data_IF_973879014878
#
_entry.id   IF_973879014878
#
_cell.length_a   1.000
_cell.length_b   1.000
_cell.length_c   1.000
_cell.angle_alpha   90.00
_cell.angle_beta   90.00
_cell.angle_gamma   90.00
#
_symmetry.space_group_name_H-M   'P 1'
#
loop_
_entity.id
_entity.type
_entity.pdbx_description
1 polymer ?
#
# COMPACT_ATOMS: atom_id res chain seq x y z
N UNK A 1 -16.87 12.60 14.76
CA UNK A 1 -16.74 14.32 14.82
C UNK A 1 -17.05 14.83 14.01
N UNK A 2 -17.79 15.93 13.50
CA UNK A 2 -17.33 16.69 12.53
C UNK A 2 -16.25 17.66 12.59
N UNK A 3 -14.82 17.40 11.82
CA UNK A 3 -13.69 18.42 11.94
C UNK A 3 -14.16 19.41 11.07
N UNK A 4 -15.15 20.49 12.08
CA UNK A 4 -14.43 21.44 11.56
C UNK A 4 -12.75 21.97 11.89
N UNK A 5 -12.61 22.60 11.05
CA UNK A 5 -10.96 23.27 10.36
C UNK A 5 -11.04 24.16 12.19
N UNK A 6 -10.17 23.98 13.34
CA UNK A 6 -10.16 24.34 14.20
C UNK A 6 -9.25 25.65 13.54
N UNK A 7 -9.42 26.90 14.16
CA UNK A 7 -8.32 28.04 13.91
C UNK A 7 -7.15 28.05 15.09
N UNK A 8 -6.74 26.80 15.80
CA UNK A 8 -6.04 26.78 17.03
C UNK A 8 -6.76 25.41 17.74
N UNK A 9 -5.66 24.63 17.91
CA UNK A 9 -5.63 23.30 18.52
C UNK A 9 -5.33 24.18 20.22
N UNK A 10 -5.53 23.74 21.12
CA UNK A 10 -5.19 23.86 22.65
C UNK A 10 -4.27 23.37 22.91
N UNK A 11 -2.72 23.85 23.60
CA UNK A 11 -2.06 23.73 24.15
C UNK A 11 -2.16 22.40 24.99
N UNK A 12 -0.90 21.46 25.06
CA UNK A 12 -1.19 20.68 25.87
C UNK A 12 -1.20 20.84 27.87
N UNK A 13 -2.19 20.69 28.68
CA UNK A 13 -1.65 21.12 30.25
C UNK A 13 -0.32 20.99 30.46
N UNK A 14 -0.11 21.66 31.41
CA UNK A 14 1.42 21.35 32.22
C UNK A 14 1.64 19.82 33.07
N UNK A 15 2.56 19.37 32.51
CA UNK A 15 2.49 17.99 33.64
C UNK A 15 3.29 18.14 34.73
N UNK A 16 2.85 17.61 35.91
CA UNK A 16 4.12 17.65 36.99
C UNK A 16 4.71 16.32 37.53
N UNK A 17 5.85 16.45 36.79
CA UNK A 17 6.69 15.10 36.97
C UNK A 17 6.76 14.60 38.27
N UNK A 18 6.80 15.50 39.21
CA UNK A 18 6.83 14.36 40.74
C UNK A 18 5.18 14.31 40.84
N UNK A 19 4.17 14.48 40.77
CA UNK A 19 2.87 14.29 41.02
C UNK A 19 2.78 12.95 40.16
N UNK A 20 3.56 12.83 38.79
CA UNK A 20 3.34 11.60 37.96
C UNK A 20 4.50 10.52 38.46
N UNK A 21 5.45 10.84 39.09
CA UNK A 21 6.34 9.63 39.75
C UNK A 21 5.69 8.74 40.88
N UNK A 22 5.14 9.78 41.73
CA UNK A 22 4.16 9.28 42.93
C UNK A 22 2.81 8.51 42.44
N UNK A 23 2.35 8.75 41.21
CA UNK A 23 1.59 7.38 40.90
C UNK A 23 2.03 6.56 39.80
N UNK A 24 3.43 6.32 40.30
CA UNK A 24 4.36 4.82 39.47
C UNK A 24 3.90 5.41 37.89
N UNK A 25 4.22 6.62 37.57
CA UNK A 25 3.94 7.10 36.07
C UNK A 25 5.40 7.33 36.11
N UNK A 26 6.30 7.25 34.32
CA UNK A 26 7.45 7.66 33.86
C UNK A 26 7.04 8.57 32.79
N UNK A 27 7.67 10.15 32.90
CA UNK A 27 8.47 10.96 31.74
C UNK A 27 8.86 10.05 30.94
N UNK A 28 9.16 10.29 29.63
CA UNK A 28 10.02 9.93 28.57
C UNK A 28 10.23 11.27 27.65
N UNK A 29 11.45 11.71 27.72
CA UNK A 29 11.15 13.50 26.88
C UNK A 29 12.24 13.14 25.88
N UNK A 30 11.48 13.58 24.68
CA UNK A 30 12.11 13.78 23.08
C UNK A 30 11.93 15.46 22.88
N UNK A 31 13.03 15.74 21.82
CA UNK A 31 12.46 16.75 21.27
C UNK A 31 11.18 17.44 20.91
N UNK A 32 10.13 16.53 20.15
CA UNK A 32 9.22 16.63 20.05
C UNK A 32 7.86 15.77 20.25
N UNK A 33 8.09 14.99 21.32
CA UNK A 33 7.58 14.08 21.87
C UNK A 33 7.94 13.93 23.92
N UNK A 34 7.05 14.31 24.41
CA UNK A 34 7.00 13.96 25.88
C UNK A 34 5.71 12.64 26.42
N UNK A 35 6.33 11.85 26.41
CA UNK A 35 6.06 10.38 26.99
C UNK A 35 5.36 10.19 27.98
N UNK A 36 4.28 10.07 28.42
CA UNK A 36 3.66 9.21 30.01
C UNK A 36 3.52 8.18 29.64
N UNK A 37 4.11 7.20 30.51
CA UNK A 37 4.01 5.89 30.37
C UNK A 37 3.62 5.20 32.22
N UNK A 38 2.90 4.01 32.20
CA UNK A 38 3.25 3.28 33.30
C UNK A 38 3.47 2.18 32.82
N UNK A 39 4.36 1.93 31.86
CA UNK A 39 4.96 0.67 31.59
C UNK A 39 6.71 0.34 32.21
N UNK A 40 7.51 -0.28 33.02
CA UNK A 40 8.51 -0.35 33.41
C UNK A 40 9.81 0.06 31.91
N UNK A 41 10.74 0.39 32.77
CA UNK A 41 11.98 0.57 31.85
C UNK A 41 11.88 -0.55 30.68
N UNK A 42 12.26 -0.77 29.49
CA UNK A 42 12.48 -1.09 28.40
C UNK A 42 13.45 -0.39 27.13
N UNK A 43 14.11 -1.13 26.91
CA UNK A 43 15.39 -0.31 25.33
C UNK A 43 14.05 0.00 24.58
N UNK A 44 12.90 -0.76 24.19
CA UNK A 44 11.98 -0.61 22.93
C UNK A 44 10.56 0.50 23.45
N UNK A 45 10.51 0.43 24.81
CA UNK A 45 9.90 1.80 25.35
C UNK A 45 10.48 2.96 25.36
N UNK A 46 11.46 2.80 26.01
CA UNK A 46 12.41 3.97 25.93
C UNK A 46 12.80 4.58 25.25
N UNK A 47 12.77 3.73 23.63
CA UNK A 47 12.92 4.22 22.31
C UNK A 47 12.39 5.61 21.76
N UNK A 48 11.06 4.85 22.10
CA UNK A 48 9.70 5.28 21.93
C UNK A 48 9.89 7.06 21.07
N UNK A 49 10.20 7.92 22.35
CA UNK A 49 10.53 9.81 21.60
C UNK A 49 11.53 9.91 20.86
N UNK A 50 12.54 9.19 20.74
CA UNK A 50 13.86 9.07 19.57
C UNK A 50 12.93 8.77 18.52
N UNK A 51 12.11 7.84 18.05
CA UNK A 51 11.62 7.28 16.97
C UNK A 51 10.63 8.19 16.59
N UNK A 52 9.67 8.90 17.28
CA UNK A 52 8.94 10.14 17.58
C UNK A 52 9.72 11.23 16.88
N UNK A 53 10.80 11.71 17.69
CA UNK A 53 11.31 12.90 16.97
C UNK A 53 12.01 12.53 15.82
N UNK A 54 12.49 11.62 15.23
CA UNK A 54 12.77 10.97 13.97
C UNK A 54 12.18 11.13 12.73
N UNK A 55 10.86 11.12 13.30
CA UNK A 55 9.45 11.15 12.39
C UNK A 55 8.79 12.69 11.81
N UNK A 56 9.47 13.43 12.59
CA UNK A 56 9.07 14.98 11.90
C UNK A 56 9.34 15.41 11.07
N UNK A 57 11.08 15.41 10.83
CA UNK A 57 11.46 16.06 9.85
C UNK A 57 10.70 15.11 8.05
N UNK A 58 10.63 13.97 8.44
CA UNK A 58 9.67 12.99 7.54
C UNK A 58 8.62 13.19 6.96
N UNK A 59 7.87 13.62 8.27
CA UNK A 59 6.39 14.07 8.11
C UNK A 59 6.62 15.36 7.99
N UNK A 60 7.46 16.78 8.00
CA UNK A 60 7.54 18.00 7.20
C UNK A 60 7.86 17.71 5.73
N UNK A 61 8.89 16.89 5.45
CA UNK A 61 9.06 16.69 3.87
C UNK A 61 7.67 16.29 3.28
N UNK A 62 7.22 15.33 3.98
CA UNK A 62 5.82 14.70 3.56
C UNK A 62 4.74 15.65 3.13
N UNK A 63 4.65 16.45 4.20
CA UNK A 63 3.32 17.37 3.91
C UNK A 63 3.82 18.54 3.61
N UNK A 64 5.30 18.81 2.82
CA UNK A 64 5.56 20.13 2.22
C UNK A 64 5.94 21.25 3.39
N UNK A 65 5.57 21.03 4.94
CA UNK A 65 5.96 21.81 5.77
C UNK A 65 7.19 22.32 6.23
N UNK A 66 7.23 23.31 6.36
CA UNK A 66 8.61 24.22 6.02
C UNK A 66 9.52 23.73 7.79
N UNK A 67 10.49 23.23 7.74
CA UNK A 67 11.02 22.26 9.26
C UNK A 67 11.19 23.83 10.05
N UNK A 68 11.19 24.88 9.98
CA UNK A 68 11.39 26.21 10.96
C UNK A 68 9.86 25.89 11.52
N UNK A 69 8.92 25.96 11.28
CA UNK A 69 7.68 25.81 11.95
C UNK A 69 7.53 24.58 12.92
N UNK A 70 8.57 23.31 12.77
CA UNK A 70 8.21 22.26 13.66
C UNK A 70 9.24 22.22 14.68
N UNK A 71 10.06 23.01 14.42
CA UNK A 71 11.23 23.44 15.44
C UNK A 71 10.85 23.85 17.25
N UNK A 72 9.70 24.26 17.40
CA UNK A 72 8.97 23.87 18.46
C UNK A 72 7.50 23.47 18.70
N UNK A 73 7.33 22.36 17.40
CA UNK A 73 6.16 21.82 17.92
C UNK A 73 6.66 20.23 18.72
N UNK A 74 5.84 20.30 19.80
CA UNK A 74 5.64 19.32 20.46
C UNK A 74 4.45 19.03 21.24
N UNK A 75 4.06 17.27 20.87
CA UNK A 75 3.33 16.25 21.17
C UNK A 75 3.15 15.84 22.89
N UNK A 76 2.07 15.84 23.59
CA UNK A 76 2.40 14.84 24.59
C UNK A 76 1.29 13.83 24.21
N UNK A 77 2.18 12.82 24.48
CA UNK A 77 1.61 11.33 24.14
C UNK A 77 1.63 10.16 25.26
N UNK A 78 0.59 9.33 25.76
CA UNK A 78 0.54 8.49 26.92
C UNK A 78 0.48 7.38 25.86
N UNK A 79 1.30 6.42 26.54
CA UNK A 79 1.74 4.97 26.29
C UNK A 79 1.08 4.18 27.71
N UNK A 80 -0.36 3.33 27.62
CA UNK A 80 -1.08 3.02 28.45
C UNK A 80 -0.96 1.25 28.43
N UNK A 81 -0.28 0.67 29.50
CA UNK A 81 -0.34 -0.51 29.74
C UNK A 81 -2.06 -0.73 30.34
N UNK A 82 -2.09 0.30 32.14
CA UNK A 82 -3.47 0.06 32.83
C UNK A 82 -4.15 1.59 32.89
N UNK A 83 -5.35 1.81 32.42
CA UNK A 83 -5.63 2.96 32.03
C UNK A 83 -6.31 3.14 33.38
N UNK A 84 -6.41 2.30 34.38
CA UNK A 84 -7.04 3.18 35.36
C UNK A 84 -5.67 3.93 36.31
N UNK A 85 -4.31 3.75 36.41
CA UNK A 85 -3.57 4.46 36.59
C UNK A 85 -3.32 5.73 35.67
N UNK A 86 -4.22 6.40 34.84
CA UNK A 86 -3.70 7.01 34.12
C UNK A 86 -5.08 8.44 34.55
N UNK A 87 -6.50 7.85 35.27
CA UNK A 87 -7.58 8.38 35.91
C UNK A 87 -7.37 9.07 36.79
N UNK A 88 -6.71 8.67 37.93
CA UNK A 88 -6.75 9.59 39.17
C UNK A 88 -6.17 10.96 38.42
N UNK A 89 -5.09 10.94 37.38
CA UNK A 89 -4.19 12.20 37.09
C UNK A 89 -5.01 13.29 36.16
N UNK A 90 -6.29 12.38 35.39
CA UNK A 90 -7.03 13.48 34.65
C UNK A 90 -6.10 13.11 32.96
N UNK A 91 -5.37 12.50 33.30
CA UNK A 91 -4.37 11.88 31.62
C UNK A 91 -5.44 11.18 30.90
N UNK A 92 -6.64 10.57 31.06
CA UNK A 92 -7.09 10.21 29.94
C UNK A 92 -8.18 10.87 29.12
N UNK A 93 -8.28 11.09 27.42
CA UNK A 93 -8.63 11.81 27.07
C UNK A 93 -10.34 12.56 27.83
N UNK A 94 -10.55 13.77 27.56
CA UNK A 94 -11.47 14.79 27.55
C UNK A 94 -12.81 13.85 26.77
N UNK A 95 -14.05 13.49 27.63
CA UNK A 95 -15.54 12.96 27.05
C UNK A 95 -15.90 11.85 27.25
N UNK A 96 -14.81 11.24 27.96
CA UNK A 96 -14.89 9.43 28.29
C UNK A 96 -15.21 9.01 27.40
N UNK A 97 -14.06 8.82 25.93
CA UNK A 97 -13.83 7.64 24.81
C UNK A 97 -13.35 6.49 24.93
N UNK A 98 -13.72 5.17 24.69
CA UNK A 98 -13.25 4.33 24.94
C UNK A 98 -12.96 4.34 23.27
N UNK A 99 -11.12 4.11 23.51
CA UNK A 99 -10.59 3.63 22.14
C UNK A 99 -9.88 2.83 22.28
N UNK A 100 -9.87 2.14 21.15
CA UNK A 100 -9.91 0.51 21.45
C UNK A 100 -7.87 0.33 21.33
N UNK A 101 -6.98 1.37 20.42
CA UNK A 101 -6.06 1.14 19.89
C UNK A 101 -5.07 2.39 20.25
N UNK A 102 -6.12 3.60 19.79
CA UNK A 102 -4.80 4.76 20.12
C UNK A 102 -6.07 5.67 19.43
N UNK A 103 -5.27 7.17 19.60
CA UNK A 103 -6.48 8.46 19.73
C UNK A 103 -5.52 9.32 19.70
N UNK A 104 -5.77 10.29 18.67
CA UNK A 104 -5.16 11.51 18.72
C UNK A 104 -5.92 13.01 18.26
N UNK A 105 -5.48 13.84 19.39
CA UNK A 105 -6.53 15.14 19.67
C UNK A 105 -5.62 16.42 19.72
N UNK A 106 -5.54 16.97 18.74
CA UNK A 106 -4.17 18.28 18.34
C UNK A 106 -2.80 17.74 18.56
N UNK A 107 -2.90 18.18 19.74
CA UNK A 107 -1.30 18.28 20.05
C UNK A 107 -1.03 17.24 21.44
N UNK A 108 -1.92 16.35 21.70
CA UNK A 108 -2.16 15.02 22.65
C UNK A 108 -2.24 13.85 21.89
N UNK A 109 -1.78 12.67 22.26
CA UNK A 109 -2.26 11.49 21.99
C UNK A 109 -2.26 10.51 22.54
N UNK A 110 -2.76 9.26 22.39
CA UNK A 110 -2.82 8.17 22.93
C UNK A 110 -2.65 6.84 22.50
N UNK A 111 -1.42 6.19 22.99
CA UNK A 111 -1.91 4.65 22.45
C UNK A 111 -1.62 3.45 23.44
N UNK A 112 -2.77 2.46 23.35
CA UNK A 112 -2.60 1.19 24.46
C UNK A 112 -0.98 -0.05 23.90
N UNK A 113 -0.90 0.14 25.10
CA UNK A 113 0.34 -1.39 24.76
C UNK A 113 -0.28 -2.37 24.02
N UNK A 114 0.65 -3.01 23.40
CA UNK A 114 0.34 -3.92 22.37
C UNK A 114 1.43 -4.65 22.80
N UNK A 115 1.14 -6.07 22.14
CA UNK A 115 1.61 -7.60 22.52
C UNK A 115 3.41 -7.35 21.51
N UNK A 116 3.51 -6.81 20.46
CA UNK A 116 4.68 -6.66 19.46
C UNK A 116 4.75 -5.23 19.89
N UNK A 117 6.04 -4.87 19.98
CA UNK A 117 6.68 -3.94 19.75
C UNK A 117 6.89 -3.23 18.51
N UNK A 118 6.52 -3.41 17.63
CA UNK A 118 6.40 -3.02 16.31
C UNK A 118 5.17 -2.18 15.79
N UNK A 119 4.29 -3.00 16.42
CA UNK A 119 2.82 -2.63 16.38
C UNK A 119 2.61 -1.58 17.36
N UNK A 120 3.00 -1.97 18.66
CA UNK A 120 2.94 -0.19 19.77
C UNK A 120 3.92 0.80 19.54
N UNK A 121 4.81 0.87 18.50
CA UNK A 121 5.20 1.80 17.64
C UNK A 121 4.99 2.45 16.48
N UNK A 122 4.24 1.27 15.53
CA UNK A 122 3.03 1.78 14.57
C UNK A 122 2.19 2.72 14.79
N UNK A 123 1.40 2.35 15.69
CA UNK A 123 0.35 3.08 16.92
C UNK A 123 0.91 4.35 16.74
N UNK A 124 2.44 4.13 17.63
CA UNK A 124 2.33 5.76 18.11
C UNK A 124 3.40 6.69 16.75
N UNK A 125 3.06 6.40 15.44
CA UNK A 125 3.53 6.70 14.69
C UNK A 125 2.06 7.03 13.65
N UNK A 126 1.43 6.27 13.74
CA UNK A 126 0.21 6.40 13.34
C UNK A 126 -0.93 7.92 13.94
N UNK A 127 -0.82 7.82 15.08
CA UNK A 127 -1.45 8.99 16.09
C UNK A 127 -0.63 9.91 15.81
N UNK A 128 0.73 10.00 15.64
CA UNK A 128 1.80 11.35 15.76
C UNK A 128 1.38 11.73 14.00
N UNK A 129 0.86 11.07 12.65
CA UNK A 129 0.51 11.50 12.15
C UNK A 129 -0.41 11.93 12.02
N UNK A 130 -1.59 11.30 12.84
CA UNK A 130 -3.10 12.35 13.10
C UNK A 130 -2.65 13.75 13.89
N UNK A 131 -1.61 13.98 14.16
CA UNK A 131 -1.05 14.91 15.38
C UNK A 131 -0.93 15.93 14.45
N UNK A 132 0.03 15.58 13.71
CA UNK A 132 0.83 16.34 12.95
C UNK A 132 -0.28 16.92 11.62
N UNK A 133 -0.86 16.10 11.01
CA UNK A 133 -1.39 17.15 9.82
C UNK A 133 -2.52 17.59 10.39
N UNK A 134 -3.49 17.46 12.05
CA UNK A 134 -4.02 18.29 12.47
C UNK A 134 -3.45 19.88 13.06
N UNK A 135 -2.32 19.62 13.38
CA UNK A 135 -1.86 20.91 13.67
C UNK A 135 -0.95 21.34 13.00
N UNK A 136 -0.05 21.27 11.84
CA UNK A 136 0.69 21.55 10.92
C UNK A 136 -0.47 21.99 9.84
N UNK A 137 -1.24 21.49 9.44
CA UNK A 137 -2.17 21.52 7.97
C UNK A 137 -3.54 22.02 8.26
N UNK A 138 -3.73 22.08 9.57
CA UNK A 138 -5.34 22.82 10.55
C UNK A 138 -6.33 21.51 10.60
N UNK A 139 -6.03 20.66 10.03
CA UNK A 139 -6.96 18.95 9.64
C UNK A 139 -6.52 17.96 8.65
N UNK A 140 -7.11 16.47 8.97
CA UNK A 140 -6.61 15.59 8.00
C UNK A 140 -7.45 15.36 6.96
N UNK A 141 -8.32 16.27 6.56
CA UNK A 141 -9.07 16.15 5.33
C UNK A 141 -10.32 14.77 5.67
N UNK A 142 -10.87 14.03 4.71
CA UNK A 142 -11.87 13.33 4.97
C UNK A 142 -11.41 11.92 5.34
N UNK A 143 -12.26 11.40 6.09
CA UNK A 143 -11.62 9.81 7.45
C UNK A 143 -11.06 8.80 6.40
N UNK A 144 -11.34 8.42 4.98
CA UNK A 144 -10.26 7.54 4.25
C UNK A 144 -9.27 8.13 4.16
N UNK A 145 -9.01 9.29 3.43
CA UNK A 145 -7.80 9.94 3.98
C UNK A 145 -6.89 10.30 4.59
N UNK A 146 -7.59 10.49 5.48
CA UNK A 146 -6.87 10.89 7.29
C UNK A 146 -6.16 9.57 7.92
N UNK A 147 -7.12 8.19 7.70
CA UNK A 147 -6.65 7.32 8.09
C UNK A 147 -5.36 6.47 7.32
N UNK A 148 -5.87 6.43 5.96
CA UNK A 148 -4.91 5.84 4.93
C UNK A 148 -3.80 6.83 5.14
N UNK A 149 -3.49 7.77 5.45
CA UNK A 149 -2.25 8.73 5.84
C UNK A 149 -1.88 8.30 6.81
N UNK A 150 -2.44 7.75 8.03
CA UNK A 150 -1.87 7.37 9.24
C UNK A 150 -1.45 6.05 9.51
N UNK A 151 -2.16 4.99 8.71
CA UNK A 151 -1.72 3.76 8.15
C UNK A 151 0.10 3.67 7.42
N UNK A 152 -0.69 4.84 6.32
CA UNK A 152 0.76 4.63 5.54
C UNK A 152 1.89 4.80 6.49
N UNK A 153 1.61 6.28 6.92
CA UNK A 153 3.14 6.77 7.54
C UNK A 153 3.43 5.99 9.39
N UNK A 154 2.11 5.01 9.42
CA UNK A 154 2.29 3.91 10.61
C UNK A 154 3.66 3.09 9.97
N UNK A 155 3.33 2.39 8.75
CA UNK A 155 4.24 1.69 8.73
C UNK A 155 5.86 2.22 7.82
N UNK A 156 6.90 1.49 8.57
CA UNK A 156 8.32 1.88 8.73
C UNK A 156 9.06 0.52 8.98
N UNK A 157 10.59 1.57 8.73
CA UNK A 157 11.39 0.32 9.34
C UNK A 157 12.16 1.71 10.37
N UNK A 158 13.22 0.91 11.54
CA UNK A 158 13.41 1.68 12.42
C UNK A 158 14.90 0.77 12.74
N UNK A 159 16.10 1.65 12.29
CA UNK A 159 17.34 1.06 13.25
C UNK A 159 17.84 2.01 14.38
N UNK A 160 17.50 1.13 15.17
CA UNK A 160 17.98 1.81 16.24
C UNK A 160 19.47 1.94 16.96
N UNK A 161 20.18 1.77 15.71
CA UNK A 161 22.21 1.84 15.94
C UNK A 161 22.29 3.78 15.28
N UNK A 162 21.64 3.13 13.81
CA UNK A 162 21.82 4.65 12.99
C UNK A 162 20.75 5.40 13.32
N UNK A 163 19.78 5.57 14.05
CA UNK A 163 18.51 6.15 14.01
C UNK A 163 17.78 6.31 13.10
N UNK A 164 17.99 5.68 12.08
CA UNK A 164 17.44 6.09 10.65
C UNK A 164 16.27 5.26 10.74
N UNK A 165 14.97 6.65 10.51
CA UNK A 165 13.84 6.22 10.40
C UNK A 165 13.15 6.21 8.80
N UNK A 166 12.49 5.39 8.12
CA UNK A 166 11.81 4.73 6.80
C UNK A 166 10.42 5.31 7.30
N UNK A 167 9.60 5.81 7.06
CA UNK A 167 8.13 5.55 6.88
C UNK A 167 7.51 4.98 5.04
N UNK A 168 6.03 5.26 5.56
CA UNK A 168 5.66 4.77 4.00
C UNK A 168 5.82 3.48 3.20
N UNK A 169 6.93 2.20 4.09
CA UNK A 169 7.37 1.11 3.87
C UNK A 169 5.99 0.31 3.45
N UNK A 170 6.43 -0.97 2.50
CA UNK A 170 5.86 -2.35 2.12
C UNK A 170 6.65 -3.37 2.53
N UNK A 171 6.22 -3.24 3.76
CA UNK A 171 6.95 -4.60 4.89
C UNK A 171 6.58 -6.20 4.14
N UNK A 172 7.79 -6.95 3.79
CA UNK A 172 7.68 -8.31 4.06
C UNK A 172 7.70 -9.04 5.07
N UNK A 173 7.43 -10.37 4.33
CA UNK A 173 6.59 -11.18 5.37
C UNK A 173 7.45 -11.77 6.21
N UNK A 174 7.13 -11.12 7.56
CA UNK A 174 7.82 -11.73 8.87
C UNK A 174 6.57 -11.26 10.13
N UNK A 175 7.06 -11.47 11.14
CA UNK A 175 6.73 -10.65 12.79
C UNK A 175 6.17 -9.38 12.59
N UNK A 176 6.95 -8.43 12.54
CA UNK A 176 6.51 -7.04 12.30
C UNK A 176 5.39 -6.67 11.21
N UNK A 177 4.98 -7.29 10.29
CA UNK A 177 3.81 -7.04 9.56
C UNK A 177 2.91 -8.06 9.52
N UNK A 178 3.06 -9.20 10.02
CA UNK A 178 2.05 -10.20 10.72
C UNK A 178 1.09 -9.35 12.23
N UNK A 179 2.10 -8.88 12.80
CA UNK A 179 1.93 -8.10 13.95
C UNK A 179 0.76 -6.81 13.66
N UNK A 180 0.43 -6.18 12.73
CA UNK A 180 -0.76 -5.02 12.50
C UNK A 180 -1.36 -5.98 11.90
N UNK A 181 -1.57 -6.34 10.95
CA UNK A 181 -2.59 -7.62 10.30
C UNK A 181 -3.01 -7.15 8.80
N UNK A 182 -2.79 -6.00 8.72
CA UNK A 182 -3.81 -5.77 7.60
C UNK A 182 -4.01 -6.29 6.46
N UNK A 183 -2.82 -7.15 5.68
CA UNK A 183 -2.76 -7.75 4.97
C UNK A 183 -3.85 -9.12 4.98
N UNK A 184 -3.94 -9.78 6.03
CA UNK A 184 -4.44 -10.82 6.11
C UNK A 184 -5.87 -10.74 6.31
N UNK A 185 -6.90 -9.20 6.99
CA UNK A 185 -7.74 -8.86 6.78
C UNK A 185 -8.38 -8.74 5.41
N UNK A 186 -7.13 -8.36 4.51
CA UNK A 186 -8.18 -8.09 3.16
C UNK A 186 -7.97 -9.17 2.42
N UNK A 187 -7.29 -10.11 2.60
CA UNK A 187 -6.83 -11.54 1.46
C UNK A 187 -8.47 -12.17 2.29
N UNK A 188 -9.00 -12.41 3.95
CA UNK A 188 -10.52 -12.88 4.18
C UNK A 188 -11.25 -11.62 3.56
N UNK A 189 -11.30 -10.91 3.76
CA UNK A 189 -12.85 -9.90 2.94
C UNK A 189 -12.60 -10.02 1.64
N UNK A 190 -11.42 -10.19 0.44
CA UNK A 190 -11.39 -10.87 -0.67
C UNK A 190 -12.03 -12.12 -0.85
N UNK A 191 -11.78 -13.44 -0.12
CA UNK A 191 -11.83 -14.33 -0.15
C UNK A 191 -13.20 -14.20 0.13
N UNK A 192 -14.40 -13.61 1.21
CA UNK A 192 -15.78 -13.86 1.48
C UNK A 192 -16.25 -13.18 0.46
N UNK A 193 -15.81 -12.47 -0.35
CA UNK A 193 -16.36 -11.67 -1.97
C UNK A 193 -16.80 -10.40 -0.84
N UNK A 194 -16.15 -9.90 0.00
CA UNK A 194 -16.10 -8.65 0.46
C UNK A 194 -15.42 -7.46 0.22
N UNK A 195 -15.11 -7.64 -0.77
CA UNK A 195 -14.07 -6.91 -1.69
C UNK A 195 -14.70 -5.09 -1.87
N UNK A 196 -13.84 -4.19 -1.54
CA UNK A 196 -14.38 -2.42 -1.46
C UNK A 196 -14.10 -2.41 -2.94
N UNK A 197 -14.87 -1.36 -3.80
CA UNK A 197 -14.30 -0.62 -4.46
C UNK A 197 -13.67 0.87 -3.77
N UNK A 198 -12.91 1.39 -4.86
CA UNK A 198 -12.59 2.79 -4.50
C UNK A 198 -13.57 3.64 -4.12
N UNK A 199 -14.46 3.72 -4.95
CA UNK A 199 -15.81 4.60 -3.85
C UNK A 199 -16.49 4.10 -2.38
N UNK A 200 -16.44 2.61 -2.37
CA UNK A 200 -16.45 2.48 -1.26
C UNK A 200 -15.52 2.42 -0.34
N UNK A 201 -14.54 2.36 -0.78
CA UNK A 201 -13.05 3.05 0.44
C UNK A 201 -13.45 4.18 1.06
N UNK A 202 -13.57 5.33 -0.11
CA UNK A 202 -13.83 6.64 -0.12
C UNK A 202 -15.19 7.43 0.74
N UNK A 203 -15.66 5.97 1.28
CA UNK A 203 -16.72 6.03 1.95
C UNK A 203 -16.85 6.36 3.74
N UNK A 204 -16.04 5.47 3.90
CA UNK A 204 -14.99 5.20 5.20
C UNK A 204 -15.08 6.42 5.72
N UNK A 205 -15.83 6.55 6.95
CA UNK A 205 -15.42 7.82 7.86
C UNK A 205 -15.42 7.74 9.63
N UNK A 206 -14.65 8.26 9.75
CA UNK A 206 -14.41 7.73 11.22
C UNK A 206 -15.21 8.66 12.25
N UNK A 207 -16.58 9.40 11.64
CA UNK A 207 -17.50 9.84 12.44
C UNK A 207 -17.73 9.18 13.66
N UNK A 208 -17.59 7.89 13.45
CA UNK A 208 -17.48 6.16 14.61
C UNK A 208 -16.33 5.57 14.41
N UNK A 209 -16.30 4.78 15.85
CA UNK A 209 -15.61 3.92 15.88
C UNK A 209 -15.20 2.62 14.80
N UNK A 210 -14.08 2.67 13.98
CA UNK A 210 -14.06 2.00 12.44
C UNK A 210 -13.71 0.44 13.14
N UNK A 211 -14.33 -0.15 12.35
CA UNK A 211 -13.80 -1.63 12.30
C UNK A 211 -12.22 -2.16 11.66
N UNK A 212 -11.73 -2.82 12.42
CA UNK A 212 -10.15 -3.45 11.90
C UNK A 212 -9.99 -3.31 9.86
N UNK A 213 -11.03 -3.63 9.83
CA UNK A 213 -11.16 -4.08 8.18
C UNK A 213 -11.32 -2.93 7.76
N UNK A 214 -11.79 -1.79 8.35
CA UNK A 214 -11.90 -0.57 7.52
C UNK A 214 -9.99 0.31 7.30
N UNK A 215 -9.82 0.21 8.46
CA UNK A 215 -8.50 0.74 8.31
C UNK A 215 -7.27 -0.26 7.51
N UNK A 216 -7.65 -1.58 7.31
CA UNK A 216 -6.80 -2.16 6.42
C UNK A 216 -7.41 -1.41 4.88
N UNK A 217 -8.23 -1.10 4.32
CA UNK A 217 -9.00 -0.77 3.31
C UNK A 217 -7.94 0.71 2.59
N UNK A 218 -8.11 1.78 3.92
CA UNK A 218 -8.01 2.82 3.79
C UNK A 218 -6.53 3.03 3.75
N UNK A 219 -5.35 2.49 4.28
CA UNK A 219 -3.90 2.07 4.34
C UNK A 219 -3.76 1.45 2.83
N UNK A 220 -4.40 0.19 2.71
CA UNK A 220 -4.55 0.17 0.94
C UNK A 220 -4.46 0.45 -0.06
N UNK A 221 -5.37 1.32 -0.06
CA UNK A 221 -5.30 2.50 -1.07
C UNK A 221 -4.44 4.05 -0.85
N UNK A 222 -4.25 4.00 0.26
CA UNK A 222 -3.34 5.24 0.09
C UNK A 222 -1.96 4.44 -0.44
N UNK A 223 -1.54 3.36 0.24
CA UNK A 223 0.16 2.54 -0.20
C UNK A 223 -0.25 2.39 -1.88
N UNK A 224 -1.18 1.98 -2.11
CA UNK A 224 -1.38 1.77 -3.83
C UNK A 224 -1.40 3.56 -4.45
N UNK A 225 -1.84 4.66 -4.27
CA UNK A 225 -1.91 5.52 -4.64
C UNK A 225 -0.30 6.62 -4.14
N UNK A 226 0.25 6.00 -3.39
CA UNK A 226 1.78 6.79 -3.06
C UNK A 226 2.94 5.57 -3.44
N UNK A 227 2.74 4.82 -4.08
CA UNK A 227 3.84 4.25 -4.32
C UNK A 227 3.60 3.68 -5.85
N UNK A 228 2.43 4.24 -6.33
CA UNK A 228 2.25 3.88 -7.54
C UNK A 228 2.99 5.29 -8.37
N UNK A 229 3.46 4.55 -9.61
CA UNK A 229 4.80 5.57 -10.45
C UNK A 229 3.36 6.99 -11.36
N UNK A 230 2.62 6.48 -11.58
CA UNK A 230 1.14 7.04 -12.31
C UNK A 230 0.39 7.56 -11.53
N UNK A 231 0.47 7.54 -9.93
CA UNK A 231 -0.62 8.23 -9.24
C UNK A 231 0.27 8.57 -7.93
N UNK A 232 0.95 8.61 -7.63
CA UNK A 232 2.28 9.02 -6.04
C UNK A 232 1.78 10.75 -6.54
N UNK A 233 2.52 11.23 -7.29
CA UNK A 233 2.58 13.03 -7.37
C UNK A 233 0.94 13.45 -6.98
N UNK A 234 0.20 13.38 -8.03
CA UNK A 234 -1.14 13.77 -7.37
C UNK A 234 -1.61 13.01 -6.14
N UNK A 235 -1.67 12.65 -5.81
CA UNK A 235 -2.13 11.46 -4.08
C UNK A 235 -1.43 12.12 -3.37
N UNK A 236 -0.04 12.55 -3.32
CA UNK A 236 0.77 13.54 -2.09
C UNK A 236 0.53 15.30 -2.32
N UNK A 237 -0.24 15.33 -3.17
CA UNK A 237 -0.51 16.89 -3.20
C UNK A 237 -1.97 17.26 -2.93
N UNK A 238 -2.35 15.97 -2.58
CA UNK A 238 -3.43 16.23 -1.89
C UNK A 238 -3.54 16.77 -0.46
N UNK A 239 -2.64 16.82 -0.05
CA UNK A 239 -2.22 17.00 1.50
C UNK A 239 -2.72 18.77 1.80
N UNK A 240 -2.46 19.07 0.32
CA UNK A 240 -2.50 20.66 0.51
C UNK A 240 -4.25 20.92 0.53
N UNK A 241 -4.85 20.16 -0.01
CA UNK A 241 -6.47 20.39 0.28
C UNK A 241 -7.36 20.17 1.25
N UNK A 242 -6.64 19.34 2.45
CA UNK A 242 -7.62 18.94 3.85
C UNK A 242 -8.16 19.43 4.14
N UNK A 243 -8.46 20.58 3.79
CA UNK A 243 -9.22 21.51 4.39
C UNK A 243 -10.28 21.98 3.89
N UNK A 244 -10.49 21.38 2.60
CA UNK A 244 -11.01 21.68 1.63
C UNK A 244 -12.52 20.97 1.69
N UNK A 245 -13.27 21.71 1.63
CA UNK A 245 -14.74 20.64 1.87
C UNK A 245 -15.32 19.88 0.43
N UNK A 246 -14.95 20.22 -0.58
CA UNK A 246 -14.71 19.18 -1.65
C UNK A 246 -13.54 18.48 -1.93
N UNK A 247 -12.83 18.19 -1.48
CA UNK A 247 -11.83 17.13 -1.30
C UNK A 247 -11.90 16.20 -1.75
N UNK A 248 -13.27 15.37 -1.81
CA UNK A 248 -13.27 14.13 -2.84
C UNK A 248 -13.64 14.25 -3.89
N UNK A 249 -14.46 15.54 -3.95
CA UNK A 249 -14.61 15.80 -5.38
C UNK A 249 -13.50 16.19 -6.35
N UNK A 250 -12.34 16.69 -5.68
CA UNK A 250 -11.55 17.12 -6.19
C UNK A 250 -10.16 15.62 -6.25
N UNK A 251 -10.14 15.18 -5.53
CA UNK A 251 -9.59 13.21 -5.99
C UNK A 251 -10.64 13.09 -6.96
N UNK A 252 -11.55 12.86 -7.17
CA UNK A 252 -12.14 11.88 -8.24
C UNK A 252 -11.93 12.90 -10.28
N UNK A 253 -11.65 14.49 -9.73
CA UNK A 253 -11.57 15.04 -10.84
C UNK A 253 -9.67 15.13 -11.09
N UNK A 254 -9.13 14.87 -9.81
CA UNK A 254 -7.38 14.37 -10.33
C UNK A 254 -7.50 13.31 -10.91
N UNK A 255 -8.13 11.98 -11.10
CA UNK A 255 -7.78 11.07 -11.56
C UNK A 255 -9.14 10.37 -12.34
N UNK A 256 -9.47 11.53 -12.90
CA UNK A 256 -11.22 11.58 -13.71
C UNK A 256 -10.16 10.29 -15.32
N UNK A 257 -9.56 11.11 -16.08
CA UNK A 257 -8.53 10.34 -17.06
C UNK A 257 -8.02 8.62 -16.65
N UNK A 258 -7.85 8.90 -15.45
CA UNK A 258 -7.09 7.05 -15.10
C UNK A 258 -8.26 6.69 -14.35
N UNK A 259 -9.20 6.60 -14.27
CA UNK A 259 -10.44 5.86 -13.27
C UNK A 259 -10.77 4.44 -13.90
N UNK A 260 -10.96 4.71 -15.17
CA UNK A 260 -11.29 3.09 -15.65
C UNK A 260 -9.79 2.37 -14.98
N UNK A 261 -8.45 2.44 -15.16
CA UNK A 261 -7.35 1.79 -14.85
C UNK A 261 -6.87 2.00 -13.74
N UNK A 262 -6.98 3.01 -12.80
CA UNK A 262 -6.76 2.69 -10.99
C UNK A 262 -7.98 1.70 -10.64
N UNK A 263 -9.03 1.57 -11.18
CA UNK A 263 -9.99 0.54 -10.96
C UNK A 263 -10.12 -0.65 -10.96
N UNK A 264 -9.01 -0.54 -12.21
CA UNK A 264 -8.51 -2.09 -12.60
C UNK A 264 -8.00 -2.45 -11.72
N UNK A 265 -6.52 -1.75 -11.58
CA UNK A 265 -5.14 -2.25 -10.32
C UNK A 265 -5.25 -2.31 -9.56
N UNK A 266 -6.34 -1.75 -8.64
CA UNK A 266 -6.73 -1.44 -7.53
C UNK A 266 -7.74 -3.13 -7.04
N UNK A 267 -8.10 -3.23 -8.31
CA UNK A 267 -8.89 -4.62 -8.27
C UNK A 267 -7.72 -6.08 -8.68
N UNK A 268 -6.50 -5.96 -9.15
CA UNK A 268 -5.85 -6.48 -9.19
C UNK A 268 -5.22 -6.77 -7.74
N UNK A 269 -4.31 -5.91 -7.62
CA UNK A 269 -4.39 -5.32 -6.14
C UNK A 269 -4.77 -5.98 -4.81
N UNK A 270 -5.85 -5.95 -5.08
CA UNK A 270 -6.42 -6.09 -3.84
C UNK A 270 -6.99 -8.20 -3.73
N UNK A 271 -7.02 -8.47 -4.88
CA UNK A 271 -7.22 -9.78 -5.49
C UNK A 271 -5.54 -11.05 -5.37
N UNK A 272 -4.30 -10.27 -5.35
CA UNK A 272 -3.24 -10.99 -5.32
C UNK A 272 -2.26 -10.07 -4.86
N UNK A 273 -3.16 -9.17 -2.93
CA UNK A 273 -2.24 -8.56 -2.03
C UNK A 273 -1.35 -9.53 -1.48
N UNK A 274 -0.62 -9.34 -0.92
CA UNK A 274 0.45 -9.99 0.46
C UNK A 274 1.08 -9.27 0.97
N UNK A 275 2.32 -9.87 1.69
CA UNK A 275 3.53 -8.95 2.61
C UNK A 275 4.34 -8.87 1.40
N UNK A 276 4.88 -7.37 1.21
CA UNK A 276 6.20 -7.64 0.08
C UNK A 276 5.48 -7.01 -1.07
N UNK A 277 4.21 -6.81 -1.55
CA UNK A 277 3.88 -6.29 -2.97
C UNK A 277 4.77 -5.67 -3.70
N UNK A 278 5.24 -5.32 -4.46
CA UNK A 278 5.68 -4.46 -5.18
C UNK A 278 4.79 -3.59 -6.05
N UNK A 279 4.20 -2.31 -5.60
CA UNK A 279 3.76 -1.76 -6.48
C UNK A 279 3.93 -1.00 -7.66
N UNK A 280 5.26 -0.59 -7.85
CA UNK A 280 6.34 0.34 -8.72
C UNK A 280 6.47 -0.95 -10.31
N UNK A 281 6.64 -2.49 -9.62
CA UNK A 281 6.84 -3.43 -10.55
C UNK A 281 5.72 -4.00 -11.02
N UNK A 282 4.38 -4.22 -10.43
CA UNK A 282 3.33 -4.58 -11.05
C UNK A 282 2.47 -3.20 -11.15
N UNK A 283 3.00 -2.30 -11.50
CA UNK A 283 2.27 -1.00 -12.21
C UNK A 283 1.64 -1.17 -13.44
N UNK A 284 0.60 -0.92 -14.31
CA UNK A 284 0.28 -1.42 -15.62
C UNK A 284 0.45 -0.45 -16.56
N UNK A 285 0.97 -0.24 -17.19
CA UNK A 285 1.17 0.17 -18.38
C UNK A 285 -0.11 0.37 -19.30
N UNK A 286 -1.34 0.70 -19.50
CA UNK A 286 -2.04 0.79 -20.05
C UNK A 286 -2.58 1.29 -21.72
N UNK A 287 -1.75 0.25 -22.54
CA UNK A 287 -1.80 1.24 -23.74
C UNK A 287 -2.65 -0.03 -24.52
N UNK A 288 -3.32 0.93 -25.35
CA UNK A 288 -4.44 0.37 -26.12
C UNK A 288 -3.96 -0.59 -27.43
N UNK A 289 -4.49 -2.09 -27.83
CA UNK A 289 -3.96 -2.81 -28.99
C UNK A 289 -4.28 -1.96 -30.29
N UNK A 290 -3.46 -2.33 -31.19
CA UNK A 290 -3.33 -2.27 -32.74
C UNK A 290 -4.25 -3.58 -33.22
N UNK A 291 -4.78 -3.67 -34.26
CA UNK A 291 -5.06 -4.68 -35.46
C UNK A 291 -3.94 -5.64 -35.93
N UNK A 292 -3.75 -6.35 -35.83
CA UNK A 292 -2.52 -7.40 -36.15
C UNK A 292 -2.58 -7.50 -37.72
N UNK A 293 -2.12 -6.96 -38.42
CA UNK A 293 -2.01 -7.26 -39.72
C UNK A 293 -1.30 -8.68 -40.36
N UNK A 294 -0.28 -9.06 -39.37
CA UNK A 294 -0.17 -10.66 -39.77
C UNK A 294 1.52 -11.33 -38.92
N UNK A 295 1.49 -10.33 -38.86
CA UNK A 295 2.69 -10.69 -36.67
C UNK A 295 3.09 -9.24 -36.52
N UNK A 296 3.60 -9.34 -35.08
CA UNK A 296 4.08 -8.62 -34.02
C UNK A 296 5.07 -8.98 -33.11
N UNK A 297 5.96 -8.43 -32.66
CA UNK A 297 7.04 -8.83 -31.84
C UNK A 297 6.63 -7.64 -30.83
N UNK A 298 7.03 -8.33 -29.39
CA UNK A 298 7.23 -7.58 -28.02
C UNK A 298 8.19 -7.98 -27.04
N UNK A 299 8.65 -7.18 -26.69
CA UNK A 299 9.77 -7.65 -24.76
C UNK A 299 8.94 -7.59 -23.84
N UNK A 300 8.83 -8.69 -23.05
CA UNK A 300 8.42 -8.65 -22.55
C UNK A 300 9.16 -9.27 -20.76
N UNK A 301 9.59 -7.62 -19.90
CA UNK A 301 10.18 -7.68 -19.10
C UNK A 301 9.76 -9.28 -17.60
N UNK A 302 11.15 -9.47 -16.88
CA UNK A 302 10.88 -11.09 -16.42
C UNK A 302 10.37 -10.47 -15.04
N UNK A 303 10.54 -9.09 -14.70
CA UNK A 303 10.83 -7.69 -13.20
C UNK A 303 9.65 -6.92 -12.99
N UNK A 304 8.50 -7.56 -13.85
CA UNK A 304 7.40 -6.81 -14.15
C UNK A 304 6.20 -7.42 -14.50
N UNK A 305 5.03 -6.86 -13.79
CA UNK A 305 3.28 -7.28 -13.88
C UNK A 305 2.90 -7.82 -15.27
N UNK A 306 2.05 -7.64 -15.44
CA UNK A 306 1.53 -7.27 -16.44
C UNK A 306 1.65 -6.34 -17.67
N UNK A 307 2.23 -6.77 -18.84
CA UNK A 307 2.40 -5.48 -19.79
C UNK A 307 1.78 -5.42 -21.10
N UNK A 308 1.63 -4.79 -21.39
CA UNK A 308 0.93 -4.50 -23.30
C UNK A 308 1.59 -5.24 -24.08
N UNK A 309 1.17 -5.83 -25.04
CA UNK A 309 2.20 -6.27 -26.50
C UNK A 309 1.50 -5.39 -27.24
N UNK A 310 1.27 -4.42 -26.98
CA UNK A 310 0.10 -3.55 -28.35
C UNK A 310 -0.46 -4.20 -29.24
N UNK A 311 -1.01 -5.45 -29.18
CA UNK A 311 -1.73 -6.15 -30.02
C UNK A 311 -3.26 -6.10 -29.48
N UNK A 312 -4.16 -6.24 -30.59
CA UNK A 312 -5.75 -6.26 -30.21
C UNK A 312 -5.67 -7.31 -31.05
N UNK A 313 -6.89 -8.28 -30.13
CA UNK A 313 -7.37 -9.54 -30.90
C UNK A 313 -8.51 -9.55 -31.19
N UNK A 314 -8.64 -10.40 -31.75
CA UNK A 314 -10.27 -10.03 -32.46
C UNK A 314 -11.03 -11.50 -31.80
N UNK A 315 -12.04 -11.47 -31.82
CA UNK A 315 -13.03 -12.69 -30.81
C UNK A 315 -13.31 -13.75 -32.31
N UNK A 316 -12.90 -14.81 -31.98
CA UNK A 316 -12.78 -16.16 -32.79
C UNK A 316 -11.64 -16.23 -33.37
N UNK A 317 -10.86 -15.12 -33.85
CA UNK A 317 -9.60 -14.97 -34.35
C UNK A 317 -8.64 -15.93 -33.95
N UNK A 318 -8.03 -16.83 -34.84
CA UNK A 318 -6.68 -17.78 -34.18
C UNK A 318 -5.22 -17.47 -34.32
N UNK A 319 -4.70 -17.02 -33.29
CA UNK A 319 -3.56 -16.51 -33.14
C UNK A 319 -2.51 -17.64 -32.43
N UNK A 320 -0.98 -17.46 -33.41
CA UNK A 320 -0.05 -18.65 -33.13
C UNK A 320 1.09 -17.22 -32.28
N UNK A 321 1.43 -17.92 -30.98
CA UNK A 321 2.08 -17.45 -29.98
C UNK A 321 3.87 -18.11 -30.17
N UNK A 322 4.64 -17.69 -30.34
CA UNK A 322 6.03 -17.84 -29.66
C UNK A 322 6.86 -17.12 -28.43
N UNK A 323 7.38 -17.68 -27.76
CA UNK A 323 7.99 -16.83 -26.70
C UNK A 323 9.45 -17.29 -27.16
N UNK A 324 10.59 -16.25 -27.26
CA UNK A 324 12.26 -17.10 -26.88
C UNK A 324 12.73 -16.47 -25.99
N UNK A 325 13.61 -16.80 -25.59
CA UNK A 325 14.81 -15.87 -24.06
C UNK A 325 14.96 -16.50 -23.00
N UNK A 326 15.96 -16.49 -22.06
CA UNK A 326 16.13 -16.59 -20.65
C UNK A 326 15.96 -15.56 -20.11
N UNK A 327 15.40 -15.65 -18.69
CA UNK A 327 15.50 -14.55 -17.83
C UNK A 327 16.12 -15.37 -16.26
N UNK A 328 16.48 -14.46 -15.86
CA UNK A 328 16.60 -15.21 -14.15
C UNK A 328 15.02 -14.79 -13.31
N UNK A 329 14.66 -16.20 -12.51
CA UNK A 329 13.54 -16.13 -11.86
C UNK A 329 12.99 -16.21 -10.23
N UNK A 330 14.30 -15.84 -9.46
CA UNK A 330 14.84 -15.95 -8.67
C UNK A 330 16.17 -15.95 -8.66
N UNK A 331 16.65 -15.79 -6.89
CA UNK A 331 17.98 -15.50 -6.85
C UNK A 331 18.23 -16.62 -5.90
N UNK A 332 18.74 -17.56 -5.74
CA UNK A 332 18.70 -18.78 -4.34
C UNK A 332 20.00 -17.99 -3.20
N UNK A 333 19.46 -17.73 -2.02
CA UNK A 333 20.46 -16.95 -1.48
C UNK A 333 21.24 -17.87 -0.45
N UNK A 334 21.07 -19.30 -0.42
CA UNK A 334 22.02 -20.13 -0.17
C UNK A 334 23.34 -20.64 -0.47
N UNK A 335 23.76 -20.01 -1.41
CA UNK A 335 24.69 -20.53 -2.83
C UNK A 335 25.52 -19.33 -2.61
N UNK A 336 26.69 -18.70 -1.73
CA UNK A 336 27.15 -17.45 -1.43
C UNK A 336 26.52 -16.06 -1.37
N UNK A 337 27.75 -15.17 -1.02
CA UNK A 337 26.90 -13.89 -0.89
C UNK A 337 26.39 -13.37 -1.58
N UNK A 338 26.19 -13.42 -3.25
CA UNK A 338 25.66 -12.86 -4.00
C UNK A 338 24.28 -13.67 -4.35
N UNK A 339 24.38 -14.92 -4.39
CA UNK A 339 23.34 -15.65 -4.62
C UNK A 339 23.67 -16.40 -5.66
N UNK A 340 22.57 -17.46 -6.23
CA UNK A 340 23.12 -18.47 -7.27
C UNK A 340 21.65 -18.05 -8.34
N UNK A 341 21.71 -17.00 -9.11
CA UNK A 341 20.45 -16.98 -10.26
C UNK A 341 19.61 -18.37 -10.68
N UNK A 342 18.15 -18.20 -10.78
CA UNK A 342 18.05 -19.48 -10.96
C UNK A 342 17.02 -19.20 -12.69
N UNK A 343 17.95 -19.53 -13.68
CA UNK A 343 17.64 -19.29 -14.98
C UNK A 343 16.03 -19.82 -14.96
N UNK A 344 15.19 -19.66 -16.30
CA UNK A 344 14.03 -19.92 -16.58
C UNK A 344 13.66 -19.69 -17.74
N UNK A 345 12.92 -20.12 -18.85
CA UNK A 345 12.24 -19.82 -20.33
C UNK A 345 11.20 -19.82 -20.13
N UNK A 346 10.34 -19.15 -21.11
CA UNK A 346 9.15 -18.70 -21.38
C UNK A 346 7.77 -20.04 -20.83
N UNK A 347 8.92 -21.59 -20.95
CA UNK A 347 7.94 -22.86 -20.60
C UNK A 347 8.04 -22.76 -19.02
N UNK A 348 8.94 -21.76 -18.00
CA UNK A 348 8.54 -22.14 -16.74
C UNK A 348 9.39 -23.03 -15.88
N UNK A 349 9.82 -22.54 -14.57
CA UNK A 349 10.83 -24.22 -14.00
C UNK A 349 9.56 -25.03 -12.94
N UNK A 350 9.40 -25.66 -12.72
CA UNK A 350 8.83 -26.44 -11.40
C UNK A 350 9.64 -26.87 -10.01
N UNK A 351 10.46 -25.44 -9.93
CA UNK A 351 11.18 -25.56 -8.74
C UNK A 351 10.10 -25.25 -7.68
N UNK A 352 9.14 -24.21 -7.84
CA UNK A 352 8.42 -23.89 -7.08
C UNK A 352 7.02 -23.20 -8.11
N UNK A 353 5.72 -23.31 -7.23
CA UNK A 353 4.67 -22.41 -8.12
C UNK A 353 4.25 -21.40 -7.58
N UNK A 354 3.67 -20.34 -8.39
CA UNK A 354 2.72 -19.21 -8.09
C UNK A 354 1.20 -19.38 -8.61
N UNK A 355 0.38 -19.50 -7.77
CA UNK A 355 -0.89 -19.24 -8.37
C UNK A 355 -1.31 -20.72 -9.27
N UNK A 356 -0.66 -21.84 -8.26
CA UNK A 356 -1.34 -23.36 -9.06
C UNK A 356 -0.12 -23.37 -10.68
N UNK A 357 0.93 -22.55 -10.81
CA UNK A 357 1.44 -22.40 -11.85
C UNK A 357 2.91 -22.35 -11.93
N UNK A 358 3.87 -23.21 -12.35
CA UNK A 358 5.20 -23.12 -12.68
C UNK A 358 6.02 -21.35 -12.72
N UNK A 359 6.63 -21.47 -11.58
CA UNK A 359 7.26 -20.32 -11.72
C UNK A 359 8.24 -20.02 -13.23
N UNK A 360 7.85 -18.51 -13.50
CA UNK A 360 8.50 -18.49 -14.90
C UNK A 360 8.00 -18.48 -16.16
N UNK A 361 6.54 -19.29 -16.08
CA UNK A 361 5.71 -19.83 -17.47
C UNK A 361 5.44 -18.41 -17.56
N UNK A 362 5.31 -18.25 -19.11
CA UNK A 362 4.57 -16.75 -19.73
C UNK A 362 2.88 -17.07 -19.71
N UNK A 363 2.42 -15.93 -19.18
CA UNK A 363 0.65 -15.90 -18.64
C UNK A 363 0.42 -14.74 -20.02
N UNK A 364 -0.95 -15.11 -20.18
CA UNK A 364 -1.79 -14.20 -21.03
C UNK A 364 -2.69 -13.95 -20.26
N UNK A 365 -3.35 -12.52 -20.49
CA UNK A 365 -4.50 -11.86 -20.14
C UNK A 365 -5.43 -11.25 -21.23
N UNK A 366 -6.52 -10.61 -21.44
CA UNK A 366 -7.22 -10.37 -22.66
C UNK A 366 -7.91 -8.79 -21.79
N UNK A 367 -7.24 -7.68 -21.96
CA UNK A 367 -8.20 -6.62 -21.56
C UNK A 367 -9.54 -6.18 -22.52
N UNK A 368 -10.89 -6.22 -22.51
CA UNK A 368 -11.42 -6.10 -23.04
C UNK A 368 -12.14 -4.67 -23.19
N UNK A 369 -10.96 -3.70 -22.98
CA UNK A 369 -11.48 -2.33 -22.71
C UNK A 369 -10.98 -1.86 -24.05
N UNK A 370 -11.72 -0.94 -24.62
CA UNK A 370 -11.29 -0.02 -25.46
C UNK A 370 -10.25 1.33 -25.05
N UNK A 371 -9.60 2.38 -25.93
CA UNK A 371 -8.89 2.97 -25.63
C UNK A 371 -9.68 4.37 -24.21
N UNK A 372 -11.14 4.03 -24.38
CA UNK A 372 -11.67 5.15 -23.16
C UNK A 372 -12.66 4.52 -22.39
N UNK A 373 -11.56 3.25 -22.40
CA UNK A 373 -11.84 2.22 -20.75
C UNK A 373 -13.05 1.63 -20.50
N UNK A 374 -13.96 1.58 -21.73
CA UNK A 374 -15.07 1.07 -21.69
C UNK A 374 -15.10 -0.33 -22.29
N UNK A 375 -15.63 -1.26 -21.34
CA UNK A 375 -15.87 -3.01 -22.00
C UNK A 375 -16.57 -3.05 -23.34
N UNK A 376 -15.48 -3.31 -24.03
CA UNK A 376 -16.09 -3.68 -25.40
C UNK A 376 -16.93 -4.77 -26.30
N UNK A 377 -16.83 -6.19 -24.77
CA UNK A 377 -17.41 -7.26 -24.89
C UNK A 377 -18.15 -7.55 -23.94
N UNK A 378 -19.05 -7.53 -23.59
CA UNK A 378 -19.78 -7.95 -22.58
C UNK A 378 -20.01 -9.77 -22.36
N UNK A 379 -19.28 -10.59 -23.36
CA UNK A 379 -18.98 -11.50 -23.28
C UNK A 379 -17.60 -11.85 -22.51
N UNK A 380 -17.08 -11.30 -22.09
CA UNK A 380 -15.60 -11.13 -21.95
C UNK A 380 -15.57 -11.47 -20.01
N UNK A 381 -15.05 -12.32 -19.78
CA UNK A 381 -14.47 -13.52 -18.70
C UNK A 381 -13.46 -13.58 -18.33
N UNK A 382 -13.14 -13.57 -17.12
CA UNK A 382 -11.67 -14.04 -16.97
C UNK A 382 -10.32 -13.14 -16.83
N UNK A 383 -10.46 -12.16 -18.41
CA UNK A 383 -9.40 -11.59 -17.82
C UNK A 383 -7.93 -11.65 -17.30
N UNK A 384 -7.33 -10.11 -16.66
CA UNK A 384 -6.05 -10.69 -15.78
C UNK A 384 -6.32 -11.05 -14.59
N UNK A 385 -7.78 -11.87 -14.35
CA UNK A 385 -8.06 -12.68 -13.09
C UNK A 385 -8.03 -14.26 -13.03
N UNK A 386 -8.14 -14.54 -14.62
CA UNK A 386 -8.30 -16.18 -14.78
C UNK A 386 -6.89 -15.88 -16.06
N UNK A 387 -6.04 -15.88 -16.24
CA UNK A 387 -4.58 -16.20 -17.00
C UNK A 387 -4.53 -17.44 -17.78
N UNK A 388 -4.10 -16.84 -18.91
CA UNK A 388 -3.98 -18.42 -19.72
C UNK A 388 -2.51 -18.64 -19.70
N UNK A 389 -1.85 -20.09 -19.12
CA UNK A 389 -0.35 -20.24 -19.82
C UNK A 389 -0.45 -20.69 -21.10
N UNK A 390 0.60 -19.91 -21.72
CA UNK A 390 1.27 -20.01 -23.22
C UNK A 390 2.70 -20.97 -23.00
N UNK A 391 3.22 -20.31 -22.34
CA UNK A 391 4.73 -21.63 -22.43
C UNK A 391 5.28 -20.78 -23.70
N UNK A 392 6.27 -21.63 -23.68
CA UNK A 392 7.39 -21.26 -24.79
C UNK A 392 6.60 -21.15 -27.04
N UNK A 393 5.43 -21.78 -26.78
CA UNK A 393 4.79 -21.86 -28.12
C UNK A 393 3.44 -21.86 -27.54
N UNK A 394 2.67 -21.50 -28.28
CA UNK A 394 1.18 -21.74 -28.16
C UNK A 394 0.35 -21.58 -29.72
N UNK A 395 -0.54 -22.07 -29.56
CA UNK A 395 -2.08 -21.78 -30.40
C UNK A 395 -3.01 -21.45 -29.71
N UNK A 396 -3.73 -20.37 -30.00
CA UNK A 396 -4.83 -20.12 -28.90
C UNK A 396 -6.02 -18.87 -29.84
N UNK A 397 -7.66 -19.34 -29.81
CA UNK A 397 -8.94 -18.67 -30.27
C UNK A 397 -9.25 -17.43 -29.49
N UNK A 398 -9.39 -16.75 -29.76
CA UNK A 398 -9.43 -15.17 -28.79
C UNK A 398 -10.96 -15.39 -28.65
N UNK A 399 -11.02 -15.50 -26.78
CA UNK A 399 -12.74 -15.93 -26.92
C UNK A 399 -13.40 -14.76 -26.71
N UNK A 400 -12.81 -13.50 -26.83
CA UNK A 400 -13.49 -11.99 -27.35
C UNK A 400 -12.14 -10.95 -27.80
N UNK A 401 -12.62 -9.69 -27.90
CA UNK A 401 -12.42 -8.54 -28.62
C UNK A 401 -11.30 -8.06 -27.79
N UNK A 402 -9.95 -8.03 -27.67
CA UNK A 402 -9.40 -6.25 -26.97
C UNK A 402 -7.78 -6.83 -26.88
N UNK A 403 -7.18 -6.18 -25.85
CA UNK A 403 -5.83 -6.02 -25.92
C UNK A 403 -5.57 -7.20 -25.16
N UNK A 404 -3.81 -7.88 -26.09
CA UNK A 404 -3.21 -9.03 -25.65
C UNK A 404 -1.95 -8.58 -24.39
N UNK A 405 -2.16 -8.76 -23.06
CA UNK A 405 -0.85 -8.65 -22.21
C UNK A 405 -0.53 -9.90 -21.78
N UNK A 406 0.32 -9.87 -21.11
CA UNK A 406 1.76 -10.92 -20.86
C UNK A 406 2.38 -10.32 -19.28
N UNK A 407 2.71 -11.58 -18.31
CA UNK A 407 3.46 -11.77 -17.98
C UNK A 407 4.29 -12.82 -17.63
N UNK A 408 5.66 -12.51 -17.20
CA UNK A 408 5.63 -14.10 -16.36
C UNK A 408 5.61 -14.02 -14.96
N UNK A 409 5.27 -15.43 -14.58
CA UNK A 409 4.56 -15.82 -13.83
C UNK A 409 5.64 -16.09 -12.22
N UNK A 410 5.24 -15.13 -11.49
CA UNK A 410 5.80 -14.62 -9.86
C UNK A 410 4.87 -14.17 -9.18
N UNK A 411 5.36 -13.99 -7.46
CA UNK A 411 5.01 -13.77 -6.66
C UNK A 411 5.02 -12.02 -6.91
N UNK A 412 3.91 -11.34 -6.58
CA UNK A 412 4.15 -9.49 -6.70
C UNK A 412 5.49 -9.37 -5.76
N UNK A 413 5.52 -10.19 -4.59
CA UNK A 413 6.82 -9.62 -3.72
C UNK A 413 7.92 -10.04 -3.88
N UNK A 414 8.33 -10.90 -5.02
CA UNK A 414 9.78 -11.14 -5.23
C UNK A 414 9.97 -10.51 -6.85
N UNK A 415 9.35 -9.92 -7.38
CA UNK A 415 9.69 -9.33 -8.66
C UNK A 415 10.98 -8.40 -8.83
N UNK A 416 11.32 -8.18 -7.95
CA UNK A 416 12.41 -7.89 -7.60
C UNK A 416 13.91 -8.53 -7.54
N UNK A 417 14.06 -10.27 -7.64
CA UNK A 417 14.71 -10.69 -7.85
C UNK A 417 14.89 -11.59 -9.42
N UNK A 418 13.85 -10.78 -10.31
CA UNK A 418 13.94 -11.49 -11.29
C UNK A 418 14.49 -10.37 -12.51
N UNK A 419 15.50 -10.63 -13.37
CA UNK A 419 16.04 -10.13 -14.38
C UNK A 419 16.11 -10.73 -15.79
N UNK A 420 16.26 -9.68 -16.64
CA UNK A 420 15.80 -9.92 -18.10
C UNK A 420 14.85 -10.16 -18.79
N UNK A 421 14.80 -10.40 -20.10
CA UNK A 421 13.15 -10.38 -20.69
C UNK A 421 12.68 -11.91 -21.80
N UNK A 422 11.68 -12.14 -22.22
CA UNK A 422 11.45 -12.64 -23.04
C UNK A 422 10.86 -12.21 -24.60
N UNK A 423 11.67 -12.64 -25.32
CA UNK A 423 11.22 -11.90 -27.33
C UNK A 423 9.83 -12.73 -27.77
N UNK A 424 8.51 -11.84 -27.43
CA UNK A 424 7.47 -12.81 -27.66
C UNK A 424 6.48 -12.39 -28.97
N UNK A 425 6.48 -13.13 -30.07
CA UNK A 425 6.05 -12.88 -31.32
C UNK A 425 4.70 -13.23 -31.18
N UNK A 426 4.09 -12.62 -32.35
CA UNK A 426 2.43 -12.89 -32.01
C UNK A 426 2.12 -13.11 -33.93
N UNK A 427 1.48 -14.29 -34.19
CA UNK A 427 0.70 -14.28 -35.96
C UNK A 427 -0.63 -14.48 -35.63
N UNK A 428 -1.21 -14.05 -36.93
CA UNK A 428 -2.63 -14.74 -36.99
C UNK A 428 -2.40 -16.42 -37.89
N UNK A 429 -2.66 -16.64 -36.81
CA UNK A 429 -2.99 -17.98 -38.08
C UNK A 429 -3.41 -18.04 -39.44
N UNK A 430 -2.48 -17.99 -40.31
CA UNK A 430 -3.40 -18.02 -41.58
C UNK A 430 -3.80 -19.27 -41.73
N UNK A 431 -4.79 -18.91 -42.47
CA UNK A 431 -5.61 -20.22 -43.23
C UNK A 431 -4.44 -20.72 -43.56
N UNK A 432 -4.01 -22.09 -43.33
CA UNK A 432 -3.69 -23.09 -43.90
C UNK A 432 -4.59 -23.66 -45.01
N UNK A 433 -4.33 -23.18 -46.20
CA UNK A 433 -4.57 -23.31 -47.18
C UNK A 433 -4.18 -24.92 -47.41
N UNK A 434 -5.61 -25.69 -47.48
CA UNK A 434 -5.31 -27.62 -47.72
C UNK A 434 -4.38 -27.89 -48.85
#
# INVERSE_FOLDING_TARGET
>A
MVVFAQTSWPTPPAIDAARLERQGLRMLAGEHLTLITDLPSDPEVDALPRVFDAAVPLWSERFGVDPQQTRGWRVQGFLIGDRERFRPGGLLPDGGESFPHGLSKGYQLWVMEQDAAYYRQDLLLHEGTHSFMATQLGGCGPGWYMEGMAELLGMHTWDAETGQLRLGVVLTDGPEARSVGRVGLLQEAVAEKQAFSIPAVMKIDNRRILPNRSYAWVGALATVLDHHPRYQERFRELSSHVLDPDFNERFQAAYADDWSDLSLEWRIFITTIQYGYDIEREAIDFQPGKPLASTARSSIAADKGWQSTGILLEAGQQYQLTAEGKFTIAVEPTKGPEGQPVESTAGGISLDYHNGRPLGVLLAAIDPRDAAGQKVSATATGGFFAPVPLGAASTFRAPYSGTLYLRVNDSPAKLADNSGELRVTVATAGDSAD
#
